data_IF_127272933340
#
_entry.id   IF_127272933340
#
_cell.length_a   1.000
_cell.length_b   1.000
_cell.length_c   1.000
_cell.angle_alpha   90.00
_cell.angle_beta   90.00
_cell.angle_gamma   90.00
#
_symmetry.space_group_name_H-M   'P 1'
#
loop_
_entity.id
_entity.type
_entity.pdbx_description
1 polymer ?
#
# COMPACT_ATOMS: atom_id res chain seq x y z
N UNK A 1 -2.45 -9.59 27.15
CA UNK A 1 -3.81 -9.96 26.75
C UNK A 1 -3.68 -9.58 25.51
N UNK A 2 -4.55 -10.99 24.99
CA UNK A 2 -4.97 -10.76 23.69
C UNK A 2 -5.99 -10.27 22.84
N UNK A 3 -5.47 -8.47 22.52
CA UNK A 3 -6.89 -8.42 21.72
C UNK A 3 -8.06 -9.02 20.76
N UNK A 4 -7.07 -9.32 20.11
CA UNK A 4 -6.93 -9.74 19.08
C UNK A 4 -8.07 -11.52 18.96
N UNK A 5 -8.02 -12.26 20.22
CA UNK A 5 -8.59 -13.06 20.15
C UNK A 5 -7.98 -14.22 19.42
N UNK A 6 -6.86 -14.21 19.29
CA UNK A 6 -5.59 -15.69 18.39
C UNK A 6 -5.87 -15.17 17.05
N UNK A 7 -6.20 -14.04 16.62
CA UNK A 7 -6.03 -13.79 15.15
C UNK A 7 -5.21 -13.15 15.08
N UNK A 8 -4.36 -13.33 13.90
CA UNK A 8 -3.54 -12.38 13.67
C UNK A 8 -3.91 -11.08 13.15
N UNK A 9 -3.55 -10.11 13.37
CA UNK A 9 -4.24 -8.37 12.66
C UNK A 9 -3.61 -8.47 11.59
N UNK A 10 -2.83 -8.64 11.02
CA UNK A 10 -2.38 -8.51 9.68
C UNK A 10 -3.61 -9.00 8.45
N UNK A 11 -4.55 -10.12 9.29
CA UNK A 11 -5.22 -10.79 8.54
C UNK A 11 -6.94 -10.03 8.63
N UNK A 12 -6.92 -9.47 9.73
CA UNK A 12 -8.34 -8.97 9.92
C UNK A 12 -8.76 -7.67 9.17
N UNK A 13 -9.76 -7.77 8.21
CA UNK A 13 -10.47 -6.78 7.77
C UNK A 13 -10.78 -5.72 7.91
N UNK A 14 -9.66 -4.57 8.81
CA UNK A 14 -10.40 -3.33 9.34
C UNK A 14 -10.42 -2.27 8.40
N UNK A 15 -9.82 -2.00 6.98
CA UNK A 15 -9.89 -0.99 6.15
C UNK A 15 -10.80 -0.93 5.27
N UNK A 16 -11.24 0.33 5.17
CA UNK A 16 -12.36 0.60 4.24
C UNK A 16 -11.84 1.07 3.17
N UNK A 17 -11.97 1.13 1.75
CA UNK A 17 -11.47 1.34 0.64
C UNK A 17 -10.88 2.69 0.35
N UNK A 18 -11.77 3.49 1.40
CA UNK A 18 -11.53 5.25 1.08
C UNK A 18 -10.51 5.07 2.09
N UNK A 19 -9.99 4.46 3.47
CA UNK A 19 -8.93 4.81 4.24
C UNK A 19 -7.75 4.13 3.23
N UNK A 20 -7.49 2.89 2.98
CA UNK A 20 -6.42 2.45 1.64
C UNK A 20 -6.46 3.62 0.94
N UNK A 21 -6.89 4.23 0.08
CA UNK A 21 -7.11 5.08 -0.66
C UNK A 21 -6.22 6.35 -0.46
N UNK A 22 -6.72 6.91 1.08
CA UNK A 22 -5.77 8.13 1.93
C UNK A 22 -4.60 8.09 1.87
N UNK A 23 -4.51 6.45 2.60
CA UNK A 23 -3.33 6.06 3.54
C UNK A 23 -2.05 5.59 1.94
N UNK A 24 -2.78 5.22 0.67
CA UNK A 24 -1.59 4.76 0.06
C UNK A 24 -1.81 5.69 -1.58
N UNK A 25 -2.56 6.76 -1.49
CA UNK A 25 -2.97 7.86 -2.15
C UNK A 25 -3.04 7.52 -3.42
N UNK A 26 -3.72 6.38 -3.34
CA UNK A 26 -4.30 5.88 -4.89
C UNK A 26 -5.97 6.32 -4.75
N UNK A 27 -6.33 6.61 -5.86
CA UNK A 27 -7.67 6.49 -6.29
C UNK A 27 -9.13 5.52 -5.29
N UNK A 28 -9.73 5.43 -5.23
CA UNK A 28 -11.05 4.27 -4.95
C UNK A 28 -11.38 4.06 -5.23
N UNK A 29 -11.34 4.68 -6.66
CA UNK A 29 -11.73 3.58 -8.00
C UNK A 29 -10.74 2.41 -8.62
N UNK A 30 -9.28 2.85 -8.30
CA UNK A 30 -8.53 2.35 -8.33
C UNK A 30 -8.13 0.86 -7.89
N UNK A 31 -8.43 1.00 -6.14
CA UNK A 31 -8.30 0.11 -5.21
C UNK A 31 -9.32 -0.84 -5.53
N UNK A 32 -10.37 -0.31 -5.90
CA UNK A 32 -11.85 -0.99 -5.99
C UNK A 32 -11.79 -2.14 -7.24
N UNK A 33 -11.32 -1.42 -8.33
CA UNK A 33 -10.74 -2.28 -9.71
C UNK A 33 -9.74 -3.39 -9.28
N UNK A 34 -8.68 -3.63 -8.64
CA UNK A 34 -7.78 -4.37 -8.14
C UNK A 34 -8.51 -5.24 -7.01
N UNK A 35 -9.40 -4.85 -6.26
CA UNK A 35 -9.71 -5.22 -5.02
C UNK A 35 -11.49 -6.25 -5.39
N UNK A 36 -11.71 -5.49 -5.98
CA UNK A 36 -13.09 -6.25 -6.31
C UNK A 36 -13.69 -6.35 -7.64
N UNK A 37 -12.35 -5.74 -8.54
CA UNK A 37 -12.74 -6.41 -9.91
C UNK A 37 -13.69 -4.85 -10.58
N UNK A 38 -14.24 -4.60 -11.86
CA UNK A 38 -15.02 -3.79 -12.46
C UNK A 38 -15.32 -4.16 -14.09
N UNK A 39 -17.11 -3.82 -14.00
CA UNK A 39 -17.06 -4.19 -15.56
C UNK A 39 -16.79 -2.59 -16.69
N UNK A 40 -16.13 -2.64 -17.59
CA UNK A 40 -16.27 -1.60 -18.73
C UNK A 40 -17.20 -2.10 -19.69
N UNK A 41 -17.47 -0.96 -20.42
CA UNK A 41 -17.89 -0.81 -21.76
C UNK A 41 -17.18 -0.53 -23.28
N UNK A 42 -17.48 -1.98 -23.83
CA UNK A 42 -16.47 -2.32 -25.12
C UNK A 42 -16.98 -1.65 -25.96
N UNK A 43 -16.54 -1.90 -27.72
CA UNK A 43 -17.34 -1.48 -28.90
C UNK A 43 -18.17 -2.62 -29.24
N UNK A 44 -18.01 -4.07 -28.15
CA UNK A 44 -19.48 -4.78 -28.57
C UNK A 44 -19.74 -5.01 -27.23
N UNK A 45 -20.55 -4.71 -26.17
CA UNK A 45 -20.67 -5.10 -24.98
C UNK A 45 -19.92 -4.92 -24.03
N UNK A 46 -20.08 -5.54 -23.00
CA UNK A 46 -19.16 -4.90 -21.69
C UNK A 46 -17.81 -6.34 -21.37
N UNK A 47 -16.40 -5.72 -20.88
CA UNK A 47 -15.57 -6.70 -19.96
C UNK A 47 -15.98 -6.52 -19.32
N UNK A 48 -15.20 -7.35 -18.16
CA UNK A 48 -15.11 -7.59 -16.63
C UNK A 48 -13.21 -7.77 -16.19
N UNK A 49 -12.71 -6.52 -15.74
CA UNK A 49 -11.52 -6.58 -15.07
C UNK A 49 -11.54 -7.75 -13.56
N UNK A 50 -10.85 -8.69 -13.67
CA UNK A 50 -10.72 -8.89 -12.01
C UNK A 50 -10.17 -8.29 -11.40
N UNK A 51 -10.59 -8.91 -10.26
CA UNK A 51 -9.30 -8.35 -8.72
C UNK A 51 -7.95 -9.37 -9.16
N UNK A 52 -6.85 -8.11 -9.28
CA UNK A 52 -5.52 -8.70 -9.45
C UNK A 52 -5.44 -9.08 -7.78
N UNK A 53 -5.74 -8.56 -6.78
CA UNK A 53 -5.60 -8.55 -5.08
C UNK A 53 -6.81 -9.36 -4.44
N UNK A 54 -6.64 -10.67 -3.96
CA UNK A 54 -7.84 -11.28 -3.33
C UNK A 54 -8.20 -10.96 -2.49
N UNK A 55 -9.06 -10.85 -1.77
CA UNK A 55 -9.88 -10.22 -0.20
C UNK A 55 -11.37 -11.51 0.04
N UNK A 56 -11.21 -11.28 1.40
CA UNK A 56 -12.21 -11.90 2.67
C UNK A 56 -13.91 -12.13 1.38
N UNK A 57 -13.98 -11.05 0.44
CA UNK A 57 -15.33 -11.29 -0.08
C UNK A 57 -16.22 -10.54 0.73
N UNK A 58 -16.16 -10.95 2.14
CA UNK A 58 -17.36 -10.39 2.46
C UNK A 58 -18.09 -8.66 2.44
N UNK A 59 -19.20 -8.64 2.34
CA UNK A 59 -19.89 -7.02 1.79
C UNK A 59 -20.11 -6.39 3.05
N UNK A 60 -20.13 -5.01 3.62
CA UNK A 60 -19.40 -3.96 2.37
C UNK A 60 -17.50 -4.69 2.94
N UNK A 61 -16.95 -4.14 1.48
CA UNK A 61 -15.80 -4.69 1.19
C UNK A 61 -15.20 -3.74 1.97
N UNK A 62 -13.92 -4.85 2.45
CA UNK A 62 -12.98 -4.28 3.65
C UNK A 62 -11.46 -5.18 3.18
N UNK A 63 -10.76 -4.27 3.89
CA UNK A 63 -8.99 -4.75 3.04
C UNK A 63 -8.22 -5.14 4.46
N UNK A 64 -7.68 -6.19 4.37
CA UNK A 64 -6.63 -6.53 5.48
C UNK A 64 -4.97 -5.71 5.57
N UNK A 65 -4.11 -5.89 6.46
CA UNK A 65 -2.92 -4.94 6.08
C UNK A 65 -2.85 -5.56 5.32
N UNK A 66 -2.25 -6.94 5.24
CA UNK A 66 -1.97 -7.74 3.70
C UNK A 66 -2.17 -7.18 2.56
N UNK A 67 -3.84 -6.97 2.30
CA UNK A 67 -4.02 -6.08 1.03
C UNK A 67 -3.62 -5.01 0.92
N UNK A 68 -3.50 -4.33 1.90
CA UNK A 68 -2.86 -2.49 2.07
C UNK A 68 -1.11 -2.92 1.42
N UNK A 69 -0.32 -3.64 1.75
CA UNK A 69 0.71 -4.45 1.30
C UNK A 69 0.38 -4.52 0.04
N UNK A 70 0.03 -5.44 -0.61
CA UNK A 70 -0.57 -5.68 -2.18
C UNK A 70 -0.95 -4.63 -2.95
N UNK A 71 -1.79 -3.22 -2.76
CA UNK A 71 -2.15 -2.57 -3.25
C UNK A 71 -0.65 -1.79 -3.09
N UNK A 72 0.04 -1.42 -1.84
CA UNK A 72 1.29 -0.84 -2.37
C UNK A 72 2.62 -1.16 -3.03
N UNK A 73 2.72 -2.50 -3.07
CA UNK A 73 3.78 -2.67 -4.35
C UNK A 73 3.14 -2.16 -5.53
N UNK A 74 1.61 -3.16 -5.76
CA UNK A 74 1.07 -3.09 -6.86
C UNK A 74 1.04 -1.64 -7.35
N UNK A 75 0.96 -0.55 -6.76
CA UNK A 75 1.03 0.62 -7.23
C UNK A 75 2.70 0.89 -7.56
N UNK A 76 3.49 0.20 -7.17
CA UNK A 76 5.35 0.76 -8.16
C UNK A 76 5.13 0.00 -9.53
N UNK A 77 4.32 -1.20 -9.79
CA UNK A 77 4.24 -1.80 -11.05
C UNK A 77 3.04 -0.71 -11.91
N UNK A 78 2.89 -0.19 -11.48
CA UNK A 78 1.70 0.95 -12.31
C UNK A 78 1.83 2.55 -12.37
N UNK A 79 2.94 2.80 -11.72
CA UNK A 79 3.40 3.96 -11.98
C UNK A 79 4.30 4.16 -13.65
N UNK A 80 4.05 3.04 -14.05
CA UNK A 80 4.14 3.39 -15.82
C UNK A 80 3.12 2.77 -16.64
N UNK A 81 1.90 3.64 -16.92
CA UNK A 81 0.55 3.29 -16.89
C UNK A 81 0.76 2.45 -18.11
N UNK A 82 2.04 2.07 -19.50
CA UNK A 82 1.73 1.60 -20.40
C UNK A 82 1.80 -0.13 -19.91
N UNK A 83 2.11 -0.38 -18.64
CA UNK A 83 2.25 -1.91 -18.08
C UNK A 83 0.82 -2.63 -18.34
N UNK A 84 0.79 -3.72 -19.02
CA UNK A 84 0.08 -4.12 -19.49
C UNK A 84 -0.68 -5.17 -18.13
N UNK A 85 -2.02 -4.54 -17.50
CA UNK A 85 -2.50 -5.35 -16.06
C UNK A 85 -2.70 -6.96 -16.27
N UNK A 86 -3.00 -7.39 -18.34
CA UNK A 86 -3.27 -9.15 -18.24
C UNK A 86 -1.74 -9.57 -17.58
N UNK A 87 -0.89 -8.98 -18.86
CA UNK A 87 0.59 -9.34 -18.15
C UNK A 87 1.11 -9.35 -17.05
N UNK A 88 1.07 -8.58 -15.66
CA UNK A 88 0.91 -8.41 -14.51
C UNK A 88 0.58 -9.16 -13.89
N UNK A 89 -0.92 -9.63 -14.53
CA UNK A 89 -1.82 -10.65 -13.55
C UNK A 89 -1.05 -12.20 -13.78
N UNK A 90 -0.25 -12.90 -14.96
CA UNK A 90 -0.01 -13.90 -15.81
C UNK A 90 1.63 -14.11 -14.74
N UNK A 91 1.79 -12.64 -14.53
CA UNK A 91 3.25 -12.76 -14.28
C UNK A 91 3.01 -13.01 -12.26
N UNK A 92 1.84 -12.71 -11.66
CA UNK A 92 1.68 -12.56 -10.15
C UNK A 92 1.37 -14.09 -10.23
N UNK A 93 0.38 -14.63 -11.21
CA UNK A 93 -0.13 -16.25 -11.18
C UNK A 93 0.94 -16.90 -11.45
N UNK A 94 2.11 -17.19 -12.06
CA UNK A 94 3.20 -17.48 -12.31
C UNK A 94 3.90 -17.69 -10.68
N UNK A 95 4.63 -16.28 -10.55
CA UNK A 95 5.06 -16.61 -9.30
C UNK A 95 4.53 -16.99 -7.76
N UNK A 96 2.77 -17.29 -7.74
CA UNK A 96 2.25 -17.26 -6.98
C UNK A 96 2.05 -18.84 -6.77
N UNK A 97 2.29 -19.36 -7.90
CA UNK A 97 2.31 -20.99 -8.28
C UNK A 97 3.57 -21.53 -8.24
N UNK A 98 4.67 -21.12 -8.52
CA UNK A 98 6.70 -21.06 -8.37
C UNK A 98 6.47 -21.44 -6.80
N UNK A 99 6.43 -20.09 -6.13
CA UNK A 99 6.68 -20.28 -4.56
C UNK A 99 5.99 -20.47 -4.08
N UNK A 100 4.56 -20.80 -3.98
CA UNK A 100 3.14 -20.94 -3.28
C UNK A 100 3.22 -20.28 -2.59
N UNK A 101 3.06 -19.23 -2.95
CA UNK A 101 2.46 -17.75 -1.72
C UNK A 101 1.30 -17.85 -2.34
N UNK A 102 0.39 -17.33 -1.49
CA UNK A 102 -1.18 -16.80 -1.49
C UNK A 102 -0.99 -15.43 -1.21
N UNK A 103 0.17 -14.58 -1.04
CA UNK A 103 -0.14 -13.03 -1.51
C UNK A 103 0.99 -13.22 -1.47
N UNK A 104 1.71 -13.56 -3.42
CA UNK A 104 2.88 -13.07 -3.49
C UNK A 104 3.40 -11.75 -3.14
N UNK A 105 2.53 -10.61 -3.25
CA UNK A 105 3.13 -9.00 -3.20
C UNK A 105 3.15 -8.74 -2.25
N UNK A 106 2.90 -9.40 -1.10
CA UNK A 106 3.19 -9.27 0.60
C UNK A 106 3.63 -9.86 1.24
N UNK A 107 4.48 -10.91 0.49
CA UNK A 107 5.77 -12.16 1.14
C UNK A 107 7.05 -11.75 0.91
N UNK A 108 7.65 -12.18 2.06
CA UNK A 108 9.19 -11.77 1.79
C UNK A 108 10.39 -12.37 0.55
N UNK A 109 9.51 -13.24 -0.14
CA UNK A 109 10.14 -14.01 -0.54
C UNK A 109 10.27 -12.82 -1.80
N UNK A 110 8.98 -12.42 -2.05
CA UNK A 110 8.49 -11.71 -3.72
C UNK A 110 10.00 -10.39 -3.09
N UNK A 111 10.28 -9.98 -2.41
CA UNK A 111 11.47 -9.10 -1.76
C UNK A 111 12.64 -9.52 -2.56
N UNK A 112 12.94 -10.81 -1.69
CA UNK A 112 14.50 -11.39 -2.25
C UNK A 112 14.51 -12.05 -3.53
N UNK A 113 13.27 -12.63 -4.10
CA UNK A 113 13.45 -13.65 -5.38
C UNK A 113 12.69 -13.49 -6.21
N UNK A 114 11.41 -13.04 -5.76
CA UNK A 114 9.77 -12.72 -6.77
C UNK A 114 10.21 -11.39 -7.63
N UNK A 115 11.06 -10.52 -7.34
CA UNK A 115 11.27 -9.32 -7.95
C UNK A 115 11.62 -9.70 -9.57
N UNK A 116 13.23 -10.18 -9.07
CA UNK A 116 13.81 -10.39 -10.02
C UNK A 116 12.96 -11.30 -11.27
N UNK A 117 12.81 -12.32 -10.59
CA UNK A 117 11.36 -13.28 -11.59
C UNK A 117 10.39 -12.73 -11.98
N UNK A 118 9.59 -11.78 -11.23
CA UNK A 118 8.47 -10.90 -11.97
C UNK A 118 9.21 -9.89 -13.02
N UNK A 119 10.26 -9.72 -12.99
CA UNK A 119 11.38 -9.08 -14.06
C UNK A 119 11.40 -9.49 -15.40
N UNK A 120 12.03 -10.89 -14.84
CA UNK A 120 12.44 -11.70 -15.98
C UNK A 120 11.58 -12.10 -16.99
N UNK A 121 9.88 -12.68 -16.17
CA UNK A 121 9.07 -13.22 -16.45
C UNK A 121 8.46 -12.26 -17.39
N UNK A 122 7.56 -10.84 -17.05
CA UNK A 122 7.62 -10.03 -17.25
C UNK A 122 7.73 -9.50 -18.98
N UNK A 123 9.16 -9.40 -18.43
CA UNK A 123 10.39 -8.81 -19.63
C UNK A 123 10.09 -9.95 -20.93
N UNK A 124 10.49 -11.11 -20.88
CA UNK A 124 10.05 -12.14 -21.37
C UNK A 124 8.67 -11.65 -22.32
N UNK A 125 7.45 -11.30 -21.53
CA UNK A 125 6.05 -11.31 -22.05
C UNK A 125 5.70 -10.12 -22.90
N UNK A 126 6.80 -8.61 -23.16
CA UNK A 126 6.80 -7.87 -23.85
C UNK A 126 7.47 -7.63 -24.53
N UNK A 127 8.84 -8.27 -24.15
CA UNK A 127 10.20 -7.40 -25.07
C UNK A 127 10.94 -5.98 -24.47
N UNK A 128 10.74 -6.17 -23.30
CA UNK A 128 10.76 -4.95 -22.53
C UNK A 128 12.26 -4.18 -22.66
N UNK A 129 12.72 -2.51 -23.06
CA UNK A 129 13.95 -2.68 -23.16
C UNK A 129 15.06 -2.76 -21.55
N UNK A 130 15.91 -2.98 -21.52
CA UNK A 130 16.91 -3.01 -20.39
C UNK A 130 16.55 -2.34 -19.72
N UNK A 131 16.53 -0.83 -19.98
CA UNK A 131 16.07 0.46 -19.41
C UNK A 131 14.65 0.25 -18.62
N UNK A 132 13.73 -0.14 -19.54
CA UNK A 132 12.41 -0.39 -18.74
C UNK A 132 12.42 -1.28 -17.73
N UNK A 133 13.37 -2.50 -17.84
CA UNK A 133 13.60 -3.67 -16.61
C UNK A 133 14.05 -3.20 -15.35
N UNK A 134 15.09 -2.48 -15.96
CA UNK A 134 15.69 -1.53 -14.50
C UNK A 134 14.66 -0.49 -13.87
N UNK A 135 14.23 0.48 -14.27
CA UNK A 135 13.68 1.56 -13.95
C UNK A 135 12.52 0.51 -12.99
N UNK A 136 11.76 -0.30 -13.89
CA UNK A 136 10.62 -0.98 -12.59
C UNK A 136 11.34 -1.95 -11.62
N UNK A 137 12.57 -2.05 -11.81
CA UNK A 137 12.93 -2.82 -10.55
C UNK A 137 13.77 -1.76 -9.67
N UNK A 138 13.63 -0.47 -9.58
CA UNK A 138 14.37 0.73 -8.96
C UNK A 138 12.72 0.41 -8.18
N UNK A 139 11.69 0.49 -9.17
CA UNK A 139 10.59 1.24 -8.53
C UNK A 139 9.85 -0.16 -7.79
N UNK A 140 10.44 -0.98 -7.91
CA UNK A 140 9.72 -2.17 -6.59
C UNK A 140 10.10 -2.05 -5.46
N UNK A 141 11.68 -1.89 -5.44
CA UNK A 141 12.66 -2.21 -4.47
C UNK A 141 12.53 -0.62 -3.73
N UNK A 142 12.24 0.50 -4.10
CA UNK A 142 11.31 1.85 -3.60
C UNK A 142 10.05 1.47 -2.72
N UNK A 143 9.69 0.79 -3.44
CA UNK A 143 8.44 0.58 -2.38
C UNK A 143 8.80 -0.44 -1.47
N UNK A 144 9.19 -1.58 -1.36
CA UNK A 144 9.09 -2.54 -0.56
C UNK A 144 10.21 -1.89 0.05
N UNK A 145 11.38 -1.13 0.20
CA UNK A 145 12.09 -0.56 1.46
C UNK A 145 10.98 -0.01 2.23
N UNK A 146 9.90 0.17 2.25
CA UNK A 146 8.96 1.17 2.83
C UNK A 146 8.45 -0.03 3.70
N UNK A 147 8.44 -0.76 3.87
CA UNK A 147 7.68 -1.72 4.49
C UNK A 147 9.01 -2.47 5.35
N UNK A 148 8.86 -2.99 6.68
CA UNK A 148 9.44 -3.71 7.66
C UNK A 148 8.99 -5.13 7.83
N UNK A 149 9.75 -5.86 7.32
CA UNK A 149 9.28 -7.02 7.87
C UNK A 149 9.80 -7.18 9.63
N UNK A 150 9.08 -8.88 9.73
CA UNK A 150 9.78 -9.57 10.93
C UNK A 150 10.23 -10.79 10.80
N UNK A 151 11.01 -11.59 11.88
CA UNK A 151 12.45 -12.21 11.26
C UNK A 151 11.66 -13.76 10.75
N UNK A 152 10.28 -13.34 10.23
CA UNK A 152 9.79 -14.49 9.28
C UNK A 152 9.93 -13.95 7.92
N UNK A 153 9.82 -12.81 7.63
CA UNK A 153 9.92 -12.30 6.54
C UNK A 153 8.63 -12.01 6.38
N UNK A 154 7.37 -11.52 6.98
CA UNK A 154 6.23 -10.98 7.38
C UNK A 154 6.29 -9.68 7.16
N UNK A 155 5.78 -9.00 6.93
CA UNK A 155 5.06 -7.15 6.67
C UNK A 155 4.61 -7.25 7.93
N UNK A 156 5.01 -6.10 8.72
CA UNK A 156 4.44 -5.91 9.82
C UNK A 156 4.20 -4.21 9.79
N UNK A 157 4.96 -3.82 9.61
CA UNK A 157 4.99 -1.97 9.18
C UNK A 157 5.16 -1.57 7.94
N UNK A 158 3.99 -0.69 7.50
CA UNK A 158 3.89 0.38 6.10
C UNK A 158 4.28 2.07 6.80
N UNK A 159 5.33 2.45 6.15
CA UNK A 159 5.65 3.65 6.07
C UNK A 159 4.96 3.98 4.76
N UNK A 160 4.14 4.24 4.89
CA UNK A 160 3.13 5.05 3.49
C UNK A 160 3.97 6.61 2.68
N UNK A 161 3.81 6.85 1.31
CA UNK A 161 4.26 8.02 0.95
C UNK A 161 3.54 9.06 1.08
N UNK A 162 4.03 9.91 1.97
CA UNK A 162 3.26 10.99 2.83
C UNK A 162 3.66 12.23 1.42
N UNK A 163 4.24 12.28 0.69
CA UNK A 163 4.97 13.66 -0.63
C UNK A 163 4.86 12.60 -1.79
N UNK A 164 4.60 13.63 -2.25
CA UNK A 164 4.54 13.30 -4.23
C UNK A 164 5.49 13.02 -4.95
N UNK A 165 6.50 13.49 -4.71
CA UNK A 165 7.55 12.09 -5.04
C UNK A 165 8.29 11.66 -3.95
N UNK A 166 8.47 10.43 -4.86
CA UNK A 166 8.54 9.01 -3.76
C UNK A 166 10.12 9.17 -3.30
N UNK A 167 11.05 9.64 -4.24
CA UNK A 167 12.64 9.76 -3.47
C UNK A 167 12.43 10.34 -2.29
N UNK A 168 13.18 10.11 -1.50
CA UNK A 168 14.20 10.49 -0.17
C UNK A 168 12.25 11.33 0.72
N UNK A 169 11.10 10.37 0.54
CA UNK A 169 10.30 10.32 1.27
C UNK A 169 10.19 10.02 2.63
N UNK A 170 10.32 10.81 3.73
CA UNK A 170 10.49 10.46 5.48
C UNK A 170 9.50 9.10 5.36
N UNK A 171 10.29 8.92 6.74
CA UNK A 171 9.29 7.33 7.45
C UNK A 171 8.82 7.87 8.67
N UNK A 172 7.90 8.94 8.66
CA UNK A 172 7.52 9.90 10.13
C UNK A 172 6.35 9.12 10.39
N UNK A 173 5.29 8.87 9.57
CA UNK A 173 4.21 8.12 9.89
C UNK A 173 4.41 6.86 9.29
N UNK A 174 3.61 5.65 10.07
CA UNK A 174 3.44 4.05 10.07
C UNK A 174 2.48 3.37 10.02
N UNK A 175 1.79 2.54 9.76
CA UNK A 175 0.74 1.54 9.49
C UNK A 175 1.04 0.59 10.17
N UNK A 176 0.71 0.03 11.51
CA UNK A 176 0.79 -1.14 12.22
C UNK A 176 -0.21 -1.81 12.88
N UNK A 177 -0.61 -2.74 12.09
CA UNK A 177 -1.77 -3.57 12.29
C UNK A 177 -1.81 -3.88 14.03
N UNK A 178 -0.75 -3.41 14.83
CA UNK A 178 -0.98 -4.18 16.41
C UNK A 178 -1.01 -2.58 17.28
N UNK A 179 -0.79 -1.35 16.46
CA UNK A 179 -0.95 -0.01 17.18
C UNK A 179 -2.23 0.53 16.39
N UNK A 180 -3.02 1.52 17.22
CA UNK A 180 -4.01 1.70 17.04
C UNK A 180 -5.11 1.14 15.98
N UNK A 181 -5.23 -0.08 16.30
CA UNK A 181 -5.47 -1.13 15.53
C UNK A 181 -6.04 -0.39 14.15
N UNK A 182 -4.40 -0.55 13.52
CA UNK A 182 -4.26 -0.45 11.99
C UNK A 182 -3.75 1.10 11.88
N UNK A 183 -4.40 1.88 12.40
CA UNK A 183 -4.54 3.35 11.80
C UNK A 183 -3.39 4.08 11.71
N UNK A 184 -3.14 5.09 10.58
CA UNK A 184 -2.05 5.56 10.42
C UNK A 184 -1.71 6.78 11.65
N UNK A 185 -0.22 5.91 11.93
CA UNK A 185 -0.05 7.10 13.42
C UNK A 185 1.12 7.38 12.99
N UNK A 186 1.91 8.50 14.10
CA UNK A 186 3.55 9.11 13.83
C UNK A 186 4.65 8.36 14.18
N UNK A 187 4.88 7.71 13.59
CA UNK A 187 5.87 6.55 14.20
C UNK A 187 6.88 6.89 15.08
N UNK A 188 6.55 5.56 16.19
CA UNK A 188 7.24 5.74 17.65
C UNK A 188 6.37 6.25 18.13
N UNK A 189 5.80 6.42 18.11
CA UNK A 189 4.46 7.18 19.08
C UNK A 189 2.87 6.48 19.59
N UNK A 190 2.30 5.93 18.03
CA UNK A 190 1.00 5.51 18.13
C UNK A 190 0.27 6.62 18.57
N UNK A 191 0.08 7.54 17.93
CA UNK A 191 -0.59 8.90 17.97
C UNK A 191 -1.31 8.62 16.58
N UNK A 192 -2.47 8.52 15.90
CA UNK A 192 -3.38 8.61 15.18
C UNK A 192 -2.98 10.03 14.31
N UNK A 193 -2.92 9.95 12.97
CA UNK A 193 -2.62 10.99 12.11
C UNK A 193 -3.59 12.11 11.87
N UNK A 194 -4.80 11.13 11.84
CA UNK A 194 -6.04 11.92 12.06
C UNK A 194 -6.49 12.62 13.39
N UNK A 195 -6.33 12.39 14.49
CA UNK A 195 -6.70 12.80 15.63
C UNK A 195 -5.48 14.63 15.50
N UNK A 196 -4.23 14.40 15.09
CA UNK A 196 -3.23 15.33 15.16
C UNK A 196 -3.99 16.62 13.84
N UNK A 197 -4.30 16.38 13.02
CA UNK A 197 -5.03 17.08 11.61
C UNK A 197 -6.10 17.40 12.23
N UNK A 198 -7.29 16.72 12.84
CA UNK A 198 -8.58 17.46 13.40
C UNK A 198 -8.63 18.32 14.27
N UNK A 199 -7.18 18.25 15.54
CA UNK A 199 -7.21 19.41 16.17
C UNK A 199 -6.21 20.60 15.44
N UNK A 200 -5.65 20.55 14.32
CA UNK A 200 -5.07 21.33 13.26
C UNK A 200 -6.39 22.29 13.02
N UNK A 201 -7.35 21.43 12.26
CA UNK A 201 -8.36 22.61 11.77
C UNK A 201 -9.27 22.91 13.09
N UNK A 202 -9.04 22.15 13.92
CA UNK A 202 -9.66 23.40 15.21
C UNK A 202 -9.36 24.30 15.47
N UNK A 203 -7.81 24.99 14.94
CA UNK A 203 -7.29 25.72 15.42
C UNK A 203 -6.20 25.87 16.10
N UNK A 204 -5.81 24.78 17.00
CA UNK A 204 -4.66 24.54 16.91
C UNK A 204 -3.02 24.65 16.52
N UNK A 205 -2.65 25.54 16.79
CA UNK A 205 -1.11 25.59 16.30
C UNK A 205 0.19 24.32 15.82
N UNK A 206 0.91 24.36 15.04
CA UNK A 206 1.61 23.19 15.42
C UNK A 206 2.36 23.23 16.16
N UNK A 207 2.51 24.17 17.03
CA UNK A 207 3.60 24.33 18.14
C UNK A 207 2.76 23.99 19.73
N UNK A 208 1.65 24.26 19.35
CA UNK A 208 1.15 23.29 20.29
C UNK A 208 1.13 21.99 20.49
N UNK A 209 0.66 21.61 19.57
CA UNK A 209 0.29 20.25 18.98
C UNK A 209 1.95 19.06 19.81
N UNK A 210 3.09 20.14 19.02
CA UNK A 210 4.35 19.49 19.48
C UNK A 210 4.57 19.35 21.13
N UNK A 211 3.54 20.64 21.41
CA UNK A 211 4.01 20.92 23.00
C UNK A 211 3.15 19.48 24.02
N UNK A 212 1.53 19.53 23.39
CA UNK A 212 0.67 18.18 23.83
C UNK A 212 1.09 17.27 23.58
N UNK A 213 1.96 16.64 22.51
CA UNK A 213 2.19 15.35 22.17
C UNK A 213 3.40 14.90 22.31
N UNK A 214 4.03 15.64 22.41
CA UNK A 214 5.56 15.05 23.12
C UNK A 214 6.07 15.33 21.96
N UNK A 215 5.87 15.25 20.33
CA UNK A 215 6.48 14.86 19.22
C UNK A 215 7.55 16.11 18.48
N UNK A 216 8.26 15.71 17.39
CA UNK A 216 9.02 17.04 16.77
C UNK A 216 8.01 17.82 15.70
N UNK A 217 8.33 18.27 15.66
CA UNK A 217 7.66 19.67 14.58
C UNK A 217 7.70 18.89 13.35
N UNK A 218 8.31 18.30 12.72
CA UNK A 218 8.56 17.79 10.99
C UNK A 218 7.76 16.76 11.67
N UNK A 219 7.37 15.65 12.69
CA UNK A 219 6.36 14.76 13.04
C UNK A 219 5.14 15.27 12.55
N UNK A 220 4.46 16.27 13.22
CA UNK A 220 3.45 16.41 13.40
C UNK A 220 3.03 17.48 12.03
N UNK A 221 3.85 18.10 11.62
CA UNK A 221 4.07 18.72 9.97
C UNK A 221 3.39 17.50 8.91
N UNK A 222 4.34 16.17 9.22
CA UNK A 222 3.82 15.55 8.23
C UNK A 222 2.65 14.54 8.44
N UNK A 223 2.27 14.62 9.91
CA UNK A 223 1.19 14.15 10.23
C UNK A 223 -0.32 14.81 9.51
N UNK A 224 -0.20 15.76 9.38
CA UNK A 224 -0.87 17.29 9.06
C UNK A 224 -0.96 16.85 7.46
N UNK A 225 0.37 16.46 6.90
CA UNK A 225 0.04 16.59 5.41
C UNK A 225 0.03 15.68 4.72
N UNK A 226 -0.04 14.63 5.46
CA UNK A 226 -0.39 12.80 5.32
C UNK A 226 -2.17 13.18 5.07
N UNK A 227 -2.62 13.91 5.60
CA UNK A 227 -3.99 13.55 6.30
C UNK A 227 -4.47 14.50 4.93
N UNK A 228 -4.26 15.72 4.67
CA UNK A 228 -4.45 16.92 4.16
C UNK A 228 -4.66 16.14 2.31
N UNK A 229 -5.90 15.80 1.55
CA UNK A 229 -5.72 15.52 0.18
C UNK A 229 -4.80 17.00 -0.29
N UNK A 230 -4.36 16.84 -1.64
CA UNK A 230 -3.95 17.69 -2.35
C UNK A 230 -4.97 18.29 -3.12
N UNK A 231 -5.73 19.38 -2.97
CA UNK A 231 -7.03 20.15 -3.76
C UNK A 231 -6.45 19.93 -5.42
N UNK A 232 -7.38 19.32 -6.09
CA UNK A 232 -7.20 19.01 -7.23
C UNK A 232 -7.41 20.06 -7.99
N UNK A 233 -6.42 20.53 -8.77
CA UNK A 233 -6.14 21.71 -9.36
C UNK A 233 -6.95 21.54 -11.16
#
# INVERSE_FOLDING_TARGET
>A
MDIYGGQDPRNIPIYSVGEAARYLKIPDSTIRAWTAGRQYPVAYGHKTFRPLIETQGKKPLRLTFINLIEIHVLRAIRQDHQINLAKVRSALDYIGNELKLLHPLAEWKFSTDGVDLFIDYYGSQINASIGGQLSLKNQLNNHLERIEPDDRGLAIKLYPFTRNQEENNPRLVVIDPRVAFGRMTIAGTGIPTDIITERFHAGDSPEQLVYDYGCELEQIQEAIRCETRPIAV
#
